data_IF_623436650799
#
_entry.id   IF_623436650799
#
_cell.length_a   1.000
_cell.length_b   1.000
_cell.length_c   1.000
_cell.angle_alpha   90.00
_cell.angle_beta   90.00
_cell.angle_gamma   90.00
#
_symmetry.space_group_name_H-M   'P 1'
#
loop_
_entity.id
_entity.type
_entity.pdbx_description
1 polymer ?
#
# COMPACT_ATOMS: atom_id res chain seq x y z
N UNK A 1 -8.86 -10.87 -20.73
CA UNK A 1 -7.51 -11.01 -22.00
C UNK A 1 -6.65 -9.59 -21.49
N UNK A 2 -5.56 -9.99 -21.72
CA UNK A 2 -4.40 -9.18 -21.89
C UNK A 2 -3.71 -8.81 -23.34
N UNK A 3 -3.74 -7.68 -24.37
CA UNK A 3 -3.00 -7.49 -24.96
C UNK A 3 -1.86 -7.02 -24.94
N UNK A 4 -1.44 -6.33 -26.33
CA UNK A 4 0.07 -4.95 -26.69
C UNK A 4 -0.78 -4.11 -26.02
N UNK A 5 -0.84 -3.22 -24.86
CA UNK A 5 -1.16 -2.00 -24.30
C UNK A 5 -2.34 -1.66 -23.82
N UNK A 6 -3.14 -3.18 -23.74
CA UNK A 6 -4.58 -2.84 -23.18
C UNK A 6 -4.69 -4.31 -22.71
N UNK A 7 -6.70 -4.01 -22.15
CA UNK A 7 -7.25 -4.94 -20.81
C UNK A 7 -8.29 -5.32 -21.84
N UNK A 8 -8.56 -6.37 -22.46
CA UNK A 8 -10.41 -6.88 -22.44
C UNK A 8 -10.76 -7.74 -21.90
N UNK A 9 -12.02 -7.65 -22.04
CA UNK A 9 -12.94 -8.13 -20.96
C UNK A 9 -13.88 -9.19 -21.47
N UNK A 10 -14.15 -9.90 -21.08
CA UNK A 10 -15.13 -11.21 -21.65
C UNK A 10 -16.13 -11.78 -20.37
N UNK A 11 -17.77 -11.88 -20.62
CA UNK A 11 -18.44 -12.85 -20.07
C UNK A 11 -19.76 -13.78 -20.39
N UNK A 12 -19.28 -15.11 -19.87
CA UNK A 12 -19.72 -16.03 -20.28
C UNK A 12 -19.34 -16.45 -21.48
N UNK A 13 -18.01 -16.21 -21.89
CA UNK A 13 -17.67 -16.42 -23.22
C UNK A 13 -17.79 -15.50 -24.27
N UNK A 14 -18.24 -14.49 -24.27
CA UNK A 14 -18.71 -13.20 -24.81
C UNK A 14 -17.76 -11.93 -24.84
N UNK A 15 -17.45 -11.30 -25.74
CA UNK A 15 -16.77 -9.86 -25.57
C UNK A 15 -17.75 -8.95 -25.01
N UNK A 16 -17.00 -8.30 -24.30
CA UNK A 16 -17.95 -7.03 -23.72
C UNK A 16 -17.86 -6.25 -24.67
N UNK A 17 -18.91 -5.27 -24.62
CA UNK A 17 -19.30 -4.03 -25.38
C UNK A 17 -19.05 -2.89 -24.88
N UNK A 18 -19.03 -1.73 -25.18
CA UNK A 18 -18.92 -0.21 -24.32
C UNK A 18 -20.15 0.21 -25.52
N UNK A 19 -21.02 1.13 -24.64
CA UNK A 19 -22.05 2.26 -25.23
C UNK A 19 -21.04 3.33 -25.63
N UNK A 20 -21.40 4.09 -26.52
CA UNK A 20 -20.45 5.25 -27.13
C UNK A 20 -20.99 6.80 -25.97
N UNK A 21 -19.50 7.27 -25.65
CA UNK A 21 -19.81 8.06 -24.77
C UNK A 21 -20.49 9.35 -25.28
N UNK A 22 -20.41 10.40 -24.16
CA UNK A 22 -21.32 11.77 -24.95
C UNK A 22 -19.92 12.58 -25.43
N UNK A 23 -20.34 13.65 -26.31
CA UNK A 23 -19.83 14.46 -26.97
C UNK A 23 -18.15 14.97 -26.10
N UNK A 24 -17.32 15.02 -26.02
CA UNK A 24 -16.40 15.62 -25.21
C UNK A 24 -16.81 16.91 -25.35
N UNK A 25 -16.36 17.46 -23.82
CA UNK A 25 -16.72 18.68 -23.89
C UNK A 25 -15.42 19.49 -22.80
N UNK A 26 -14.85 20.86 -23.48
CA UNK A 26 -13.60 21.27 -22.22
C UNK A 26 -14.12 21.84 -20.91
N UNK A 27 -15.67 21.70 -20.96
CA UNK A 27 -15.75 22.55 -18.99
C UNK A 27 -16.34 20.79 -18.58
N UNK A 28 -15.96 19.55 -18.64
CA UNK A 28 -16.51 18.52 -18.10
C UNK A 28 -15.13 17.94 -17.77
N UNK A 29 -14.88 17.68 -16.53
CA UNK A 29 -14.14 16.86 -15.71
C UNK A 29 -14.36 15.59 -15.80
N UNK A 30 -13.80 14.38 -16.63
CA UNK A 30 -13.65 13.40 -16.58
C UNK A 30 -12.73 12.69 -15.06
N UNK A 31 -13.77 11.55 -14.86
CA UNK A 31 -12.66 10.70 -13.86
C UNK A 31 -12.60 9.46 -14.50
N UNK A 32 -11.34 8.91 -14.01
CA UNK A 32 -10.51 7.28 -14.39
C UNK A 32 -11.84 5.95 -14.53
N UNK A 33 -11.61 5.80 -16.08
CA UNK A 33 -12.92 5.06 -16.53
C UNK A 33 -14.38 5.74 -17.32
N UNK A 34 -14.42 6.85 -17.34
CA UNK A 34 -15.42 7.63 -17.95
C UNK A 34 -15.19 7.58 -19.73
N UNK A 35 -15.81 6.92 -20.50
CA UNK A 35 -15.82 7.23 -21.72
C UNK A 35 -16.40 8.63 -22.31
N UNK A 36 -15.39 9.45 -23.02
CA UNK A 36 -16.25 10.45 -24.02
C UNK A 36 -15.95 10.58 -26.03
N UNK A 37 -16.61 10.84 -26.48
CA UNK A 37 -16.34 10.86 -27.77
C UNK A 37 -16.06 12.07 -28.66
N UNK A 38 -14.72 12.08 -29.50
CA UNK A 38 -14.25 13.34 -30.15
C UNK A 38 -14.11 12.27 -32.01
N UNK A 39 -14.15 13.64 -33.07
CA UNK A 39 -13.89 13.18 -34.02
C UNK A 39 -14.58 11.72 -34.55
N UNK A 40 -15.65 11.24 -33.68
CA UNK A 40 -15.93 9.65 -34.26
C UNK A 40 -14.96 8.91 -33.56
N UNK A 41 -14.82 9.04 -32.56
CA UNK A 41 -13.68 8.00 -32.31
C UNK A 41 -14.50 7.92 -30.65
N UNK A 42 -14.26 7.20 -29.97
CA UNK A 42 -14.69 6.81 -28.37
C UNK A 42 -13.45 6.55 -27.42
N UNK A 43 -13.17 7.51 -26.78
CA UNK A 43 -11.75 7.38 -25.93
C UNK A 43 -12.31 7.19 -23.80
N UNK A 44 -11.57 6.20 -23.63
CA UNK A 44 -11.75 6.08 -22.39
C UNK A 44 -10.17 6.73 -21.39
N UNK A 45 -11.14 7.55 -20.66
CA UNK A 45 -10.16 8.71 -19.76
C UNK A 45 -9.36 7.89 -18.99
N UNK A 46 -8.15 7.89 -18.91
CA UNK A 46 -6.94 7.39 -18.06
C UNK A 46 -6.64 8.29 -16.83
N UNK A 47 -6.63 9.20 -17.27
CA UNK A 47 -6.52 9.53 -15.72
C UNK A 47 -7.54 10.93 -15.56
N UNK A 48 -8.02 11.66 -14.15
CA UNK A 48 -8.65 12.74 -14.04
C UNK A 48 -8.51 13.81 -15.34
N UNK A 49 -9.34 14.47 -15.71
CA UNK A 49 -8.82 15.67 -16.14
C UNK A 49 -9.66 16.15 -16.67
N UNK A 50 -9.41 17.50 -17.00
CA UNK A 50 -10.58 18.54 -17.79
C UNK A 50 -9.59 19.58 -18.53
N UNK A 51 -10.45 19.93 -19.98
CA UNK A 51 -9.92 21.01 -21.10
C UNK A 51 -8.57 20.05 -21.22
N UNK A 52 -8.70 18.64 -21.43
CA UNK A 52 -7.73 18.03 -21.72
C UNK A 52 -8.13 17.20 -23.57
N UNK A 53 -8.26 17.99 -24.19
CA UNK A 53 -8.87 17.22 -25.49
C UNK A 53 -8.24 15.85 -26.22
N UNK A 54 -9.07 14.89 -26.70
CA UNK A 54 -8.42 13.48 -27.26
C UNK A 54 -7.92 13.95 -28.70
N UNK A 55 -7.04 13.76 -29.10
CA UNK A 55 -6.30 12.75 -28.50
C UNK A 55 -5.13 12.88 -27.82
N UNK A 56 -5.63 12.69 -26.77
CA UNK A 56 -3.89 12.77 -25.42
C UNK A 56 -3.86 11.77 -24.80
N UNK A 57 -2.51 11.48 -25.42
CA UNK A 57 -2.22 9.44 -25.06
C UNK A 57 -1.74 9.56 -23.33
N UNK A 58 -1.39 10.89 -23.05
CA UNK A 58 -1.47 11.16 -21.28
C UNK A 58 -3.00 11.09 -21.01
N UNK A 59 -4.14 11.38 -21.21
CA UNK A 59 -5.33 11.40 -20.41
C UNK A 59 -5.92 10.55 -21.11
N UNK A 60 -6.09 10.24 -22.31
CA UNK A 60 -7.13 9.79 -23.41
C UNK A 60 -6.20 8.12 -23.68
N UNK A 61 -7.06 6.93 -23.52
CA UNK A 61 -6.82 5.89 -25.07
C UNK A 61 -7.93 5.45 -25.40
N UNK A 62 -7.77 6.05 -26.93
CA UNK A 62 -8.70 5.29 -27.62
C UNK A 62 -9.20 3.92 -27.88
N UNK A 63 -10.52 3.46 -28.36
CA UNK A 63 -11.29 2.67 -27.79
C UNK A 63 -11.60 2.35 -29.27
N UNK A 64 -11.83 0.59 -29.33
CA UNK A 64 -11.89 0.09 -30.73
C UNK A 64 -13.26 0.72 -30.97
N UNK A 65 -13.54 0.84 -32.17
CA UNK A 65 -14.79 1.28 -33.11
C UNK A 65 -15.24 -0.31 -34.25
N UNK A 66 -17.01 -0.23 -34.33
CA UNK A 66 -16.93 -1.35 -35.52
C UNK A 66 -16.19 -2.72 -35.38
N UNK A 67 -16.63 -3.53 -34.30
CA UNK A 67 -17.56 -3.02 -33.20
C UNK A 67 -17.03 -2.80 -32.13
N UNK A 68 -17.70 -1.89 -31.02
CA UNK A 68 -17.18 -0.93 -29.92
C UNK A 68 -16.89 -1.91 -28.74
N UNK A 69 -15.44 -2.64 -28.79
CA UNK A 69 -15.17 -3.49 -27.69
C UNK A 69 -14.59 -2.91 -26.76
N UNK A 70 -14.97 -3.31 -25.65
CA UNK A 70 -14.95 -2.84 -24.25
C UNK A 70 -13.27 -2.86 -23.87
N UNK A 71 -12.29 -2.27 -23.93
CA UNK A 71 -10.80 -2.57 -23.70
C UNK A 71 -10.75 -0.82 -22.50
N UNK A 72 -9.99 -1.69 -22.06
CA UNK A 72 -9.30 0.14 -21.54
C UNK A 72 -7.45 -0.21 -21.31
N UNK A 73 -7.13 0.80 -21.27
CA UNK A 73 -5.28 0.72 -21.47
C UNK A 73 -4.36 -0.03 -20.06
N UNK A 74 -3.39 -0.73 -20.89
CA UNK A 74 -2.69 -1.68 -19.94
C UNK A 74 -1.23 -0.64 -19.88
N UNK A 75 -0.42 -1.07 -19.05
CA UNK A 75 1.20 -0.27 -18.99
C UNK A 75 1.84 -1.18 -19.92
N UNK A 76 1.62 -2.77 -19.96
CA UNK A 76 2.20 -3.69 -20.39
C UNK A 76 2.12 -3.87 -21.80
N UNK A 77 3.30 -4.00 -22.78
CA UNK A 77 3.86 -4.37 -23.90
C UNK A 77 3.48 -6.12 -24.48
N UNK A 78 3.18 -6.24 -25.84
CA UNK A 78 2.91 -7.78 -26.08
C UNK A 78 4.47 -8.79 -25.67
N UNK A 79 5.67 -7.66 -25.65
CA UNK A 79 6.71 -8.53 -24.86
C UNK A 79 6.96 -8.85 -23.82
N UNK A 80 6.31 -7.81 -22.85
CA UNK A 80 6.06 -8.19 -21.72
C UNK A 80 4.82 -9.15 -20.94
N UNK A 81 3.97 -9.40 -21.38
CA UNK A 81 3.01 -10.32 -21.52
C UNK A 81 3.09 -11.56 -20.38
N UNK A 82 4.29 -12.20 -20.85
CA UNK A 82 4.28 -13.88 -20.09
C UNK A 82 5.23 -13.50 -18.52
N UNK A 83 5.89 -11.79 -18.63
CA UNK A 83 6.71 -11.86 -17.46
C UNK A 83 5.82 -11.20 -16.56
N UNK A 84 4.46 -10.98 -16.78
CA UNK A 84 3.60 -10.10 -15.57
C UNK A 84 2.69 -11.36 -14.94
N UNK A 85 2.99 -10.84 -13.79
CA UNK A 85 2.72 -11.94 -12.29
C UNK A 85 1.58 -10.76 -11.99
N UNK A 86 0.43 -11.85 -11.21
CA UNK A 86 -0.96 -11.57 -11.15
C UNK A 86 -1.82 -12.30 -10.03
N UNK A 87 -2.32 -11.73 -8.73
CA UNK A 87 -3.18 -12.51 -7.76
C UNK A 87 -4.57 -11.86 -7.74
N UNK A 88 -5.84 -12.35 -7.64
CA UNK A 88 -6.81 -11.97 -7.66
C UNK A 88 -7.37 -12.06 -6.09
N UNK A 89 -7.73 -10.83 -5.45
CA UNK A 89 -8.97 -10.97 -4.43
C UNK A 89 -9.92 -10.53 -4.97
N UNK A 90 -11.19 -10.56 -4.57
CA UNK A 90 -12.51 -10.49 -4.98
C UNK A 90 -12.59 -9.65 -6.27
N UNK A 91 -12.84 -8.20 -6.47
CA UNK A 91 -13.37 -7.44 -7.38
C UNK A 91 -11.80 -6.54 -8.18
N UNK A 92 -10.49 -7.32 -7.35
CA UNK A 92 -9.47 -6.62 -7.15
C UNK A 92 -8.13 -7.49 -8.13
N UNK A 93 -7.79 -7.17 -8.93
CA UNK A 93 -6.52 -7.74 -10.03
C UNK A 93 -5.59 -7.22 -9.29
N UNK A 94 -4.67 -7.69 -8.84
CA UNK A 94 -3.36 -6.90 -8.87
C UNK A 94 -2.65 -7.53 -9.32
N UNK A 95 -1.68 -6.92 -10.38
CA UNK A 95 -0.49 -7.16 -11.25
C UNK A 95 0.87 -6.31 -11.33
N UNK A 96 1.80 -7.25 -11.43
CA UNK A 96 3.10 -6.73 -10.99
C UNK A 96 4.11 -7.42 -12.36
N UNK A 97 5.13 -6.77 -12.62
CA UNK A 97 6.48 -6.90 -13.73
C UNK A 97 7.72 -6.33 -13.17
N UNK A 98 8.39 -6.66 -13.61
CA UNK A 98 10.12 -5.76 -12.80
C UNK A 98 10.02 -4.21 -13.64
N UNK A 99 9.42 -3.90 -14.57
CA UNK A 99 9.51 -2.93 -15.30
C UNK A 99 8.68 -1.59 -15.30
N UNK A 100 7.55 -2.26 -14.26
CA UNK A 100 6.36 -1.61 -14.29
C UNK A 100 5.61 -1.21 -12.65
N UNK A 101 5.40 0.13 -11.83
CA UNK A 101 4.94 0.10 -10.54
C UNK A 101 3.98 -1.15 -10.68
N UNK A 102 3.77 -1.49 -9.46
CA UNK A 102 2.47 -2.55 -8.91
C UNK A 102 1.44 -1.96 -9.39
N UNK A 103 0.20 -2.80 -10.08
CA UNK A 103 -0.94 -2.16 -10.45
C UNK A 103 -2.05 -2.71 -9.93
N UNK A 104 -3.40 -2.22 -9.64
CA UNK A 104 -4.65 -2.60 -9.40
C UNK A 104 -5.52 -2.43 -10.50
N UNK A 105 -5.97 -3.59 -11.11
CA UNK A 105 -7.22 -3.56 -12.01
C UNK A 105 -8.37 -3.79 -11.12
N UNK A 106 -9.30 -3.00 -11.08
CA UNK A 106 -10.76 -2.68 -9.90
C UNK A 106 -11.43 -2.95 -11.08
N UNK A 107 -12.62 -3.55 -10.48
CA UNK A 107 -13.77 -3.57 -11.25
C UNK A 107 -15.17 -2.93 -10.29
N UNK A 108 -15.79 -1.91 -10.74
CA UNK A 108 -16.57 -1.16 -10.66
C UNK A 108 -18.32 -1.57 -11.24
N UNK A 109 -17.62 -2.40 -12.69
CA UNK A 109 -19.16 -2.25 -12.96
C UNK A 109 -18.64 -3.52 -14.61
N UNK A 110 -19.84 -3.69 -15.01
CA UNK A 110 -19.66 -4.76 -16.39
C UNK A 110 -18.64 -3.78 -17.34
N UNK A 111 -18.81 -2.50 -17.73
CA UNK A 111 -18.20 -2.14 -18.74
C UNK A 111 -17.70 -1.01 -17.54
N UNK A 112 -17.28 -0.87 -16.57
CA UNK A 112 -16.55 0.24 -15.63
C UNK A 112 -15.22 -0.20 -14.71
N UNK A 113 -14.24 -0.52 -15.75
CA UNK A 113 -12.72 -1.14 -14.81
C UNK A 113 -11.92 -0.14 -15.16
N UNK A 114 -11.23 0.30 -13.64
CA UNK A 114 -9.52 0.96 -13.27
C UNK A 114 -8.61 0.14 -12.95
N UNK A 115 -7.73 0.25 -13.82
CA UNK A 115 -6.49 0.16 -13.49
C UNK A 115 -5.79 1.46 -13.30
N UNK A 116 -5.06 1.29 -11.89
CA UNK A 116 -4.61 2.38 -11.16
C UNK A 116 -2.88 1.78 -10.40
N UNK A 117 -1.60 2.14 -10.32
CA UNK A 117 -0.79 1.98 -9.52
C UNK A 117 -1.00 2.18 -8.37
N UNK A 118 -0.38 0.95 -6.91
CA UNK A 118 -0.75 0.84 -5.81
C UNK A 118 0.40 1.98 -5.29
N UNK A 119 -0.67 2.76 -4.37
CA UNK A 119 0.20 4.00 -3.45
C UNK A 119 0.49 2.87 -1.80
N UNK A 120 2.11 2.76 -1.92
CA UNK A 120 2.26 2.31 -1.11
C UNK A 120 2.92 3.54 0.22
N UNK A 121 2.58 4.83 0.10
CA UNK A 121 3.00 5.61 1.25
C UNK A 121 1.84 5.61 2.12
N UNK A 122 1.95 7.04 3.27
CA UNK A 122 1.05 7.38 4.07
C UNK A 122 -0.44 7.31 3.38
N UNK A 123 -1.17 6.36 4.00
CA UNK A 123 -3.00 6.71 3.66
C UNK A 123 -3.51 7.81 3.58
N UNK A 124 -3.15 8.74 4.79
CA UNK A 124 -3.75 9.83 4.88
C UNK A 124 -2.66 10.98 4.48
N UNK A 125 -3.37 12.19 4.81
CA UNK A 125 -1.91 13.30 4.61
C UNK A 125 -1.63 13.52 6.43
N UNK A 126 -0.67 14.29 6.73
CA UNK A 126 -0.38 14.20 8.25
C UNK A 126 -1.29 15.47 9.02
N UNK A 127 -1.40 15.40 9.95
CA UNK A 127 -2.32 16.53 10.79
C UNK A 127 -0.98 17.94 10.26
N UNK A 128 -2.04 18.95 10.05
CA UNK A 128 -1.41 20.56 9.97
C UNK A 128 -2.03 21.39 10.99
N UNK A 129 -0.45 22.41 11.52
CA UNK A 129 -0.93 23.19 12.17
C UNK A 129 -1.16 22.83 13.90
N UNK A 130 -0.25 22.21 14.18
CA UNK A 130 -0.57 21.89 15.11
C UNK A 130 -0.05 22.79 16.34
N UNK A 131 -0.74 22.82 17.71
CA UNK A 131 -0.35 23.72 18.29
C UNK A 131 -0.79 23.45 19.91
N UNK A 132 0.19 23.91 20.49
CA UNK A 132 -0.14 23.41 22.57
C UNK A 132 -0.37 24.90 22.88
N UNK A 133 -1.29 24.38 24.14
CA UNK A 133 -1.66 25.65 24.85
C UNK A 133 -1.27 25.00 26.38
N UNK A 134 -0.47 25.40 27.43
CA UNK A 134 -0.46 25.51 28.62
C UNK A 134 -1.92 25.73 29.52
N UNK A 135 -2.09 25.16 30.39
CA UNK A 135 -2.91 25.85 31.47
C UNK A 135 -2.51 25.90 32.82
N UNK A 136 -2.33 26.33 33.96
CA UNK A 136 -2.16 25.85 35.30
C UNK A 136 -2.90 26.43 36.11
N UNK A 137 -3.70 26.32 37.64
CA UNK A 137 -4.49 26.94 38.20
C UNK A 137 -3.82 28.18 39.10
N UNK A 138 -4.22 29.56 38.41
CA UNK A 138 -4.50 30.71 39.64
C UNK A 138 -3.27 30.36 41.01
N UNK A 139 -4.45 29.79 41.43
CA UNK A 139 -4.35 29.19 43.15
C UNK A 139 -3.12 28.57 43.43
N UNK A 140 -2.03 28.38 42.26
CA UNK A 140 -0.89 27.50 42.09
C UNK A 140 0.40 28.82 41.85
N UNK A 141 1.13 29.03 42.74
CA UNK A 141 2.17 29.63 42.53
C UNK A 141 3.17 28.83 42.44
N UNK A 142 3.72 28.15 40.94
CA UNK A 142 4.71 27.78 40.53
C UNK A 142 6.14 28.46 40.61
N UNK A 143 7.27 28.24 40.45
CA UNK A 143 8.29 28.85 39.94
C UNK A 143 8.43 28.64 38.72
N UNK A 144 9.09 28.95 37.91
CA UNK A 144 8.84 28.68 36.32
C UNK A 144 10.38 27.86 35.84
N UNK A 145 11.19 27.45 37.00
CA UNK A 145 12.69 26.87 37.03
C UNK A 145 12.14 24.88 37.17
N UNK A 146 10.61 25.32 37.59
CA UNK A 146 10.02 23.66 37.57
C UNK A 146 9.79 23.56 36.09
N UNK A 147 9.69 24.32 35.55
CA UNK A 147 8.56 23.93 33.84
C UNK A 147 9.44 23.06 32.96
N UNK A 148 9.36 22.22 32.59
CA UNK A 148 9.81 21.00 31.07
C UNK A 148 9.38 21.10 30.18
N UNK A 149 9.83 21.24 29.11
CA UNK A 149 9.42 21.31 27.86
C UNK A 149 8.37 19.72 27.11
N UNK A 150 7.69 19.83 26.81
CA UNK A 150 6.66 18.67 26.46
C UNK A 150 6.59 19.19 25.19
N UNK A 151 6.58 17.83 24.33
CA UNK A 151 6.51 17.84 22.86
C UNK A 151 5.63 16.91 22.54
N UNK A 152 4.71 16.84 21.40
CA UNK A 152 3.93 16.61 20.79
C UNK A 152 3.97 16.25 19.22
N UNK A 153 3.40 15.42 18.52
CA UNK A 153 2.95 15.00 17.47
C UNK A 153 1.75 14.42 17.41
N UNK A 154 0.89 14.38 16.19
CA UNK A 154 0.03 13.94 16.20
C UNK A 154 -0.36 12.86 14.75
N UNK A 155 -1.33 11.83 14.35
CA UNK A 155 -1.78 11.55 13.12
C UNK A 155 -3.12 11.42 13.05
N UNK A 156 -3.48 11.28 11.46
CA UNK A 156 -4.71 11.16 11.28
C UNK A 156 -5.07 9.54 10.85
N UNK A 157 -6.27 8.85 11.56
CA UNK A 157 -6.65 7.65 11.69
C UNK A 157 -7.85 7.31 10.19
N UNK A 158 -7.68 6.59 9.33
CA UNK A 158 -9.11 5.74 8.98
C UNK A 158 -10.32 5.44 9.31
N UNK A 159 -11.12 4.74 9.39
CA UNK A 159 -12.45 4.21 9.60
C UNK A 159 -11.57 2.79 10.04
N UNK A 160 -11.42 2.22 9.26
CA UNK A 160 -10.81 1.03 9.39
C UNK A 160 -9.76 1.03 10.71
N UNK A 161 -9.56 1.87 11.18
CA UNK A 161 -8.60 1.75 12.58
C UNK A 161 -6.81 1.22 12.59
N UNK A 162 -6.52 0.74 11.87
CA UNK A 162 -5.46 0.13 11.21
C UNK A 162 -4.52 1.12 9.82
N UNK A 163 -5.12 2.06 9.24
CA UNK A 163 -4.03 3.05 8.40
C UNK A 163 -3.88 4.52 9.13
N UNK A 164 -3.20 4.72 9.10
CA UNK A 164 -3.01 6.04 10.45
C UNK A 164 -1.90 6.84 9.46
N UNK A 165 -1.93 7.95 9.45
CA UNK A 165 -0.85 8.76 8.78
C UNK A 165 0.73 9.00 9.14
N UNK A 166 1.23 9.12 8.47
CA UNK A 166 2.81 10.15 8.98
C UNK A 166 2.58 10.91 10.62
N UNK A 167 3.16 11.06 10.83
CA UNK A 167 3.52 12.47 12.03
C UNK A 167 3.27 13.51 11.49
N UNK A 168 2.52 14.04 12.54
CA UNK A 168 2.85 15.85 11.96
C UNK A 168 4.31 16.23 12.15
N UNK A 169 4.11 17.63 12.35
CA UNK A 169 5.79 18.66 12.51
C UNK A 169 5.07 18.65 13.84
N UNK A 170 6.09 18.21 14.91
CA UNK A 170 6.39 18.71 16.62
C UNK A 170 5.63 20.03 17.00
N UNK A 171 4.99 20.22 17.96
CA UNK A 171 4.47 21.55 18.51
C UNK A 171 5.08 20.79 20.04
N UNK A 172 5.95 22.00 20.94
CA UNK A 172 6.50 22.07 22.38
C UNK A 172 5.35 23.32 23.01
N UNK A 173 5.46 23.00 23.93
CA UNK A 173 4.94 23.63 25.26
C UNK A 173 5.65 24.11 26.40
N UNK A 174 6.34 24.39 27.25
CA UNK A 174 6.94 25.07 28.70
C UNK A 174 6.16 25.02 29.25
N UNK A 175 5.97 23.57 30.68
CA UNK A 175 4.66 23.74 31.58
C UNK A 175 5.43 23.01 32.95
N UNK A 176 4.78 22.74 33.66
CA UNK A 176 4.56 22.10 34.75
C UNK A 176 3.75 21.56 35.21
N UNK A 177 3.27 20.54 34.36
CA UNK A 177 2.23 19.48 34.35
C UNK A 177 1.70 18.51 35.66
N UNK A 178 2.63 18.41 36.40
CA UNK A 178 2.79 18.35 37.88
C UNK A 178 1.89 18.68 38.88
N UNK A 179 1.82 19.95 38.66
CA UNK A 179 0.80 20.77 40.01
C UNK A 179 -0.29 20.36 39.32
N UNK A 180 -1.33 19.97 40.46
CA UNK A 180 -2.58 19.26 40.18
C UNK A 180 -3.35 20.18 39.48
N UNK A 181 -4.03 20.01 38.59
CA UNK A 181 -5.28 20.77 37.74
C UNK A 181 -4.14 21.51 36.54
N UNK A 182 -3.00 21.54 36.06
CA UNK A 182 -2.23 21.82 35.16
C UNK A 182 -2.50 20.92 34.12
N UNK A 183 -2.33 21.52 32.98
CA UNK A 183 -2.56 20.83 31.68
C UNK A 183 -1.98 21.12 30.05
N UNK A 184 -1.90 20.58 29.29
CA UNK A 184 -1.44 21.24 27.65
C UNK A 184 -2.69 20.75 27.17
N UNK A 185 -2.79 21.35 26.45
CA UNK A 185 -4.28 21.25 25.61
C UNK A 185 -3.77 21.58 23.52
N UNK A 186 -3.68 20.04 22.85
CA UNK A 186 -2.93 20.18 21.95
C UNK A 186 -4.17 20.42 20.97
N UNK A 187 -4.10 20.60 19.42
CA UNK A 187 -4.86 20.88 18.49
C UNK A 187 -4.16 20.83 17.07
N UNK A 188 -5.21 20.80 16.21
CA UNK A 188 -4.77 20.46 15.01
C UNK A 188 -5.88 21.17 13.79
N UNK A 189 -4.95 21.48 12.71
CA UNK A 189 -6.64 21.60 11.49
C UNK A 189 -6.97 19.68 11.77
N UNK A 190 -8.11 20.04 10.89
CA UNK A 190 -8.73 18.64 10.49
C UNK A 190 -8.26 17.95 9.09
N UNK A 191 -8.18 16.93 9.07
CA UNK A 191 -7.24 15.73 7.90
C UNK A 191 -8.50 15.33 7.53
N UNK A 192 -9.01 15.69 5.75
CA UNK A 192 -9.85 14.92 5.03
C UNK A 192 -9.65 13.22 4.97
N UNK A 193 -10.98 12.63 5.53
CA UNK A 193 -10.73 10.92 5.05
C UNK A 193 -10.18 10.80 6.29
N UNK A 194 -10.14 11.22 7.61
CA UNK A 194 -9.39 10.77 8.95
C UNK A 194 -11.12 10.65 9.86
N UNK A 195 -11.12 9.52 10.72
CA UNK A 195 -12.22 9.08 11.43
C UNK A 195 -12.02 9.60 12.83
N UNK A 196 -10.25 9.73 13.03
CA UNK A 196 -10.27 10.11 14.50
C UNK A 196 -8.27 10.62 14.61
N UNK A 197 -7.61 10.75 15.32
CA UNK A 197 -6.72 11.08 15.48
C UNK A 197 -5.99 10.46 16.83
N UNK A 198 -4.57 10.66 16.83
CA UNK A 198 -3.59 9.80 18.08
C UNK A 198 -2.55 10.95 17.85
N UNK A 199 -2.34 10.90 19.12
CA UNK A 199 -1.66 12.19 20.01
C UNK A 199 -0.43 11.13 20.37
N UNK A 200 1.00 11.32 20.14
CA UNK A 200 2.20 11.34 21.14
C UNK A 200 2.49 12.75 21.52
N UNK A 201 3.17 11.87 22.95
CA UNK A 201 4.49 12.72 23.57
C UNK A 201 5.60 12.34 23.97
N UNK A 202 6.46 13.11 23.60
CA UNK A 202 7.80 12.81 23.69
C UNK A 202 8.65 12.35 24.93
N UNK A 203 8.88 11.31 25.13
CA UNK A 203 9.93 11.58 26.34
C UNK A 203 11.34 10.85 26.12
N UNK A 204 12.40 11.78 26.66
CA UNK A 204 13.63 11.06 26.34
C UNK A 204 13.63 11.01 24.65
N UNK A 205 13.28 12.04 23.42
CA UNK A 205 13.44 12.18 22.30
C UNK A 205 12.59 10.95 21.77
N UNK A 206 11.80 10.06 21.94
CA UNK A 206 11.00 9.32 21.47
C UNK A 206 9.36 9.28 21.84
N UNK A 207 8.59 9.41 20.79
CA UNK A 207 6.93 9.95 20.74
C UNK A 207 6.33 8.32 21.27
N UNK A 208 5.85 8.91 22.71
CA UNK A 208 4.65 7.43 23.02
C UNK A 208 3.30 7.59 22.86
N UNK A 209 2.34 6.92 22.56
CA UNK A 209 1.07 6.97 22.63
C UNK A 209 0.52 7.66 23.44
N UNK A 210 -0.15 8.67 23.53
CA UNK A 210 -1.09 9.50 24.42
C UNK A 210 -2.35 9.33 24.96
N UNK A 211 -3.17 9.51 23.42
CA UNK A 211 -4.51 9.70 23.60
C UNK A 211 -5.01 9.26 22.04
N UNK A 212 -6.42 8.77 21.89
CA UNK A 212 -7.03 8.80 21.24
C UNK A 212 -7.91 9.95 21.19
N UNK A 213 -8.53 10.63 19.85
CA UNK A 213 -9.62 11.00 20.23
C UNK A 213 -9.88 11.23 18.79
N UNK A 214 -11.78 11.93 18.23
CA UNK A 214 -12.20 11.96 17.56
C UNK A 214 -12.87 13.74 17.14
N UNK A 215 -11.77 14.29 17.58
CA UNK A 215 -11.86 15.80 17.63
C UNK A 215 -10.85 15.83 17.50
N UNK A 216 -10.45 17.28 17.25
CA UNK A 216 -9.25 18.25 16.46
C UNK A 216 -8.48 18.84 18.04
N UNK A 217 -8.84 18.31 18.86
CA UNK A 217 -8.44 18.40 20.16
C UNK A 217 -8.08 17.36 21.61
N UNK A 218 -6.81 17.42 22.02
CA UNK A 218 -6.72 16.53 22.90
C UNK A 218 -6.17 17.30 24.53
N UNK A 219 -6.14 16.83 25.60
CA UNK A 219 -6.11 17.65 26.55
C UNK A 219 -4.94 16.21 27.01
N UNK A 220 -3.73 16.79 27.37
CA UNK A 220 -2.86 15.82 28.57
C UNK A 220 -2.53 16.58 29.95
N UNK A 221 -3.30 15.85 30.88
CA UNK A 221 -3.11 16.19 32.72
C UNK A 221 -2.41 15.31 33.16
N UNK A 222 -0.95 15.29 32.31
CA UNK A 222 -0.11 14.20 32.60
C UNK A 222 0.13 12.68 32.78
N UNK A 223 -1.13 12.90 31.50
CA UNK A 223 -0.82 11.22 31.28
C UNK A 223 0.81 10.87 30.44
N UNK A 224 0.96 9.81 31.01
CA UNK A 224 2.44 8.73 31.16
C UNK A 224 2.01 8.20 29.15
N UNK A 225 3.37 8.67 28.24
CA UNK A 225 3.17 8.07 26.99
C UNK A 225 3.40 6.55 27.28
N UNK A 226 3.14 6.07 26.04
CA UNK A 226 2.72 4.34 25.92
C UNK A 226 3.62 4.04 25.01
N UNK A 227 5.30 3.87 24.97
CA UNK A 227 5.90 3.52 24.37
C UNK A 227 6.23 2.36 23.44
N UNK A 228 4.89 1.14 23.69
CA UNK A 228 4.93 0.13 23.23
C UNK A 228 4.67 0.53 21.68
N UNK A 229 4.07 1.51 21.49
CA UNK A 229 2.58 2.41 20.28
C UNK A 229 3.07 3.65 19.69
N UNK A 230 4.37 3.83 18.80
CA UNK A 230 4.86 4.95 18.52
C UNK A 230 4.47 5.19 16.92
N UNK A 231 4.01 6.91 16.69
CA UNK A 231 3.78 6.87 15.31
C UNK A 231 4.38 6.01 14.39
N UNK A 232 3.43 5.55 13.29
CA UNK A 232 4.10 5.08 12.06
C UNK A 232 4.92 5.45 11.24
N UNK A 233 6.05 4.86 10.99
CA UNK A 233 6.80 5.21 9.47
C UNK A 233 6.18 4.54 8.29
N UNK A 234 6.51 5.53 7.55
CA UNK A 234 5.55 4.36 6.02
C UNK A 234 6.97 4.65 5.02
N UNK A 235 7.08 3.35 4.30
CA UNK A 235 7.88 3.41 3.67
C UNK A 235 7.53 2.93 2.15
N UNK A 236 7.67 3.46 1.02
CA UNK A 236 7.20 3.09 -0.44
C UNK A 236 8.77 2.29 -1.05
N UNK A 237 8.80 1.08 -0.96
CA UNK A 237 10.24 0.42 -1.85
C UNK A 237 10.00 0.54 -3.45
N UNK A 238 8.75 0.71 -3.60
CA UNK A 238 8.89 0.04 -5.28
C UNK A 238 8.28 1.36 -5.61
N UNK A 239 9.30 2.27 -5.63
CA UNK A 239 9.87 4.04 -6.49
C UNK A 239 11.26 3.54 -7.06
N UNK A 240 11.12 3.97 -8.06
CA UNK A 240 12.37 4.22 -9.10
C UNK A 240 12.37 2.80 -9.85
N UNK A 241 13.44 2.74 -10.93
CA UNK A 241 13.53 1.42 -12.03
C UNK A 241 14.46 0.73 -11.31
N UNK A 242 14.16 -0.79 -11.62
CA UNK A 242 14.39 -1.59 -10.89
C UNK A 242 14.20 -1.86 -9.82
N UNK A 243 13.14 -1.28 -8.61
CA UNK A 243 12.53 -1.17 -7.32
C UNK A 243 11.42 -1.81 -7.73
N UNK A 244 10.93 -2.60 -9.04
CA UNK A 244 9.51 -2.59 -9.11
C UNK A 244 9.40 -4.32 -8.74
N UNK A 245 8.29 -5.02 -8.02
CA UNK A 245 8.02 -6.52 -7.81
C UNK A 245 7.97 -7.24 -9.05
N UNK A 246 8.73 -8.34 -9.35
CA UNK A 246 8.44 -9.28 -10.21
C UNK A 246 7.24 -10.34 -9.96
N UNK A 247 6.90 -10.81 -8.66
CA UNK A 247 6.24 -11.74 -8.06
C UNK A 247 5.17 -11.53 -7.17
N UNK A 248 3.89 -11.58 -6.67
CA UNK A 248 3.08 -11.17 -5.95
C UNK A 248 2.24 -12.30 -5.38
N UNK A 249 1.66 -11.92 -4.50
CA UNK A 249 0.58 -13.30 -3.77
C UNK A 249 -0.30 -12.83 -2.40
N UNK A 250 -0.81 -13.53 -1.95
CA UNK A 250 -1.83 -13.50 -0.97
C UNK A 250 -1.40 -14.66 0.46
N UNK A 251 -0.86 -13.97 1.63
CA UNK A 251 -0.68 -15.04 2.39
C UNK A 251 -0.77 -14.34 4.03
N UNK A 252 -1.82 -15.34 4.79
CA UNK A 252 -1.76 -14.73 5.98
C UNK A 252 -2.67 -13.46 6.36
N UNK A 253 -3.50 -13.13 5.85
CA UNK A 253 -4.26 -11.75 5.28
C UNK A 253 -3.27 -10.59 5.09
N UNK A 254 -2.05 -10.91 4.01
CA UNK A 254 -1.26 -9.80 3.64
C UNK A 254 -0.78 -10.46 2.16
N UNK A 255 -0.65 -8.78 2.08
CA UNK A 255 -0.29 -8.72 0.47
C UNK A 255 1.07 -9.29 0.29
N UNK A 256 1.97 -9.82 -0.23
CA UNK A 256 3.18 -10.25 -0.47
C UNK A 256 3.52 -9.68 -2.17
N UNK A 257 5.15 -9.24 -1.50
CA UNK A 257 5.62 -8.59 -3.34
C UNK A 257 6.93 -9.56 -3.09
N UNK A 258 7.75 -9.38 -3.93
CA UNK A 258 8.84 -10.20 -3.69
C UNK A 258 9.84 -9.90 -5.63
N UNK A 259 11.31 -10.20 -5.24
CA UNK A 259 11.77 -10.17 -6.30
C UNK A 259 12.01 -9.22 -7.67
N UNK A 260 12.83 -8.06 -6.80
CA UNK A 260 12.96 -6.80 -7.86
C UNK A 260 14.15 -6.96 -8.30
N UNK A 261 15.01 -6.28 -9.26
CA UNK A 261 15.85 -6.29 -9.76
C UNK A 261 17.29 -5.85 -9.17
N UNK A 262 16.84 -5.30 -8.10
CA UNK A 262 17.89 -3.93 -7.42
C UNK A 262 18.28 -5.08 -6.52
N UNK A 263 17.08 -5.90 -5.67
CA UNK A 263 17.03 -6.79 -4.81
C UNK A 263 15.99 -8.20 -4.90
N UNK A 264 16.93 -8.85 -5.48
CA UNK A 264 15.98 -10.00 -6.19
C UNK A 264 15.55 -11.29 -5.01
N UNK A 265 16.47 -10.82 -3.89
CA UNK A 265 15.78 -11.84 -3.09
C UNK A 265 15.46 -11.57 -1.76
N UNK A 266 15.01 -10.23 -1.73
CA UNK A 266 13.53 -9.53 -0.86
C UNK A 266 12.55 -9.61 -1.01
N UNK A 267 11.70 -9.94 -0.21
CA UNK A 267 10.49 -9.84 -0.06
C UNK A 267 9.65 -8.96 1.07
N UNK A 268 8.52 -8.45 0.90
CA UNK A 268 7.54 -8.01 1.45
C UNK A 268 6.10 -8.02 1.55
N UNK A 269 5.95 -7.90 2.70
CA UNK A 269 4.76 -8.18 3.29
C UNK A 269 3.78 -7.02 3.56
N UNK A 270 2.56 -6.51 2.97
CA UNK A 270 1.83 -5.60 4.22
C UNK A 270 1.53 -5.44 5.29
N UNK A 271 1.24 -4.59 6.00
CA UNK A 271 0.84 -4.82 7.52
C UNK A 271 -0.63 -5.82 7.75
N UNK A 272 -0.45 -6.22 8.59
CA UNK A 272 -1.64 -7.34 8.95
C UNK A 272 -2.59 -6.69 8.20
N UNK A 273 -4.06 -7.72 7.46
CA UNK A 273 -4.91 -7.07 7.09
C UNK A 273 -5.43 -5.75 6.26
N UNK A 274 -4.09 -5.67 5.46
CA UNK A 274 -3.90 -4.61 4.56
C UNK A 274 -3.79 -5.04 3.26
N UNK A 275 -3.66 -3.90 2.21
CA UNK A 275 -3.84 -4.24 0.97
C UNK A 275 -2.33 -3.68 0.41
N UNK A 276 -2.07 -2.56 0.77
CA UNK A 276 -0.99 -1.66 -0.01
C UNK A 276 -0.16 -0.92 1.46
N UNK A 277 -0.56 -1.49 3.01
CA UNK A 277 -0.12 -0.54 3.74
C UNK A 277 1.53 -1.12 4.16
N UNK A 278 2.37 -0.50 4.01
CA UNK A 278 3.65 -1.02 4.08
C UNK A 278 4.33 -0.05 5.90
N UNK A 279 3.68 0.21 6.75
CA UNK A 279 4.00 0.69 7.69
C UNK A 279 4.33 0.28 8.92
N UNK A 280 5.11 0.07 9.73
CA UNK A 280 5.98 0.21 11.14
C UNK A 280 6.06 1.19 12.10
N UNK A 281 6.11 0.39 13.32
CA UNK A 281 6.74 1.17 14.38
C UNK A 281 8.13 0.90 14.88
N UNK A 282 8.67 1.45 15.99
CA UNK A 282 9.61 1.19 16.68
C UNK A 282 9.35 1.12 17.88
N UNK A 283 9.16 0.22 18.95
CA UNK A 283 9.15 -1.03 18.13
C UNK A 283 8.71 -2.00 17.36
N UNK A 284 9.10 -2.75 16.69
CA UNK A 284 8.00 -3.26 15.54
C UNK A 284 7.25 -4.41 16.18
N UNK A 285 5.99 -4.39 15.55
CA UNK A 285 4.98 -5.11 16.25
C UNK A 285 4.74 -6.26 15.33
N UNK A 286 3.75 -7.33 15.52
CA UNK A 286 3.67 -8.47 14.85
C UNK A 286 2.41 -7.87 14.12
N UNK A 287 2.03 -7.08 13.92
CA UNK A 287 0.98 -6.46 12.61
C UNK A 287 1.68 -5.54 11.95
N UNK A 288 2.85 -5.17 11.82
CA UNK A 288 3.78 -4.18 11.06
C UNK A 288 4.17 -4.98 10.11
N UNK A 289 4.39 -4.09 8.91
CA UNK A 289 4.86 -4.90 7.19
C UNK A 289 6.10 -6.01 8.05
N UNK A 290 6.16 -6.95 7.00
CA UNK A 290 7.31 -7.43 7.12
C UNK A 290 8.71 -7.22 5.93
N UNK A 291 9.84 -7.40 5.94
CA UNK A 291 10.46 -7.21 4.83
C UNK A 291 11.58 -8.00 5.38
N UNK A 292 12.13 -9.20 4.68
CA UNK A 292 13.32 -10.00 4.94
C UNK A 292 14.16 -10.79 3.54
N UNK A 293 15.37 -10.49 3.25
CA UNK A 293 16.05 -11.26 2.14
C UNK A 293 16.27 -13.15 2.62
N UNK A 294 15.83 -13.49 1.39
CA UNK A 294 16.37 -15.22 1.45
C UNK A 294 17.86 -15.09 1.02
N UNK A 295 18.40 -15.81 2.24
CA UNK A 295 20.25 -15.67 2.31
C UNK A 295 20.33 -16.89 1.10
N UNK A 296 20.48 -16.61 -0.06
CA UNK A 296 20.83 -18.08 -0.91
C UNK A 296 22.67 -18.35 -1.52
N UNK A 297 23.15 -18.95 -1.47
CA UNK A 297 24.60 -19.46 -2.19
C UNK A 297 25.14 -18.48 -3.95
N UNK A 298 23.46 -18.42 -4.06
CA UNK A 298 23.78 -18.27 -5.76
C UNK A 298 22.79 -16.98 -5.74
N UNK A 299 22.50 -15.35 -6.15
CA UNK A 299 22.29 -14.21 -6.64
C UNK A 299 21.09 -14.91 -7.52
N UNK A 300 20.07 -15.69 -6.99
CA UNK A 300 18.46 -15.81 -7.30
C UNK A 300 17.22 -14.73 -7.62
N UNK A 301 16.56 -14.25 -8.35
CA UNK A 301 15.30 -13.68 -8.63
C UNK A 301 14.26 -14.90 -8.21
N UNK A 302 13.75 -14.10 -7.26
CA UNK A 302 12.09 -15.22 -6.91
C UNK A 302 11.39 -14.51 -7.74
N UNK A 303 11.15 -15.68 -8.83
CA UNK A 303 9.94 -15.68 -9.64
C UNK A 303 8.87 -15.94 -9.67
N UNK A 304 8.04 -16.57 -8.22
CA UNK A 304 6.75 -17.07 -8.11
C UNK A 304 6.58 -17.07 -6.33
N UNK A 305 5.73 -16.08 -5.79
CA UNK A 305 5.32 -16.56 -4.66
C UNK A 305 3.87 -17.61 -4.36
N UNK A 306 3.82 -18.62 -3.73
CA UNK A 306 3.08 -19.18 -3.68
C UNK A 306 2.65 -19.88 -2.59
N UNK A 307 1.27 -19.80 -2.14
CA UNK A 307 0.52 -19.41 -0.95
C UNK A 307 -0.27 -21.11 -0.86
N UNK A 308 0.45 -21.87 0.14
CA UNK A 308 -0.29 -23.18 0.45
C UNK A 308 -0.45 -23.27 2.15
N UNK A 309 0.11 -24.30 2.54
CA UNK A 309 -0.44 -24.64 3.99
C UNK A 309 0.90 -23.24 4.78
N UNK A 310 2.18 -23.30 4.18
CA UNK A 310 3.22 -22.65 4.16
C UNK A 310 3.50 -21.53 2.97
N UNK A 311 3.94 -20.52 3.18
CA UNK A 311 4.20 -19.72 1.79
C UNK A 311 5.56 -20.52 0.95
N UNK A 312 5.72 -20.18 0.19
CA UNK A 312 6.69 -21.51 -0.93
C UNK A 312 6.96 -20.09 -1.98
N UNK A 313 8.02 -20.03 -2.05
CA UNK A 313 8.76 -19.04 -3.02
C UNK A 313 9.88 -19.80 -4.04
N UNK A 314 9.95 -19.37 -5.16
CA UNK A 314 10.56 -20.63 -6.43
C UNK A 314 11.09 -19.29 -6.70
N UNK A 315 12.73 -19.51 -6.94
CA UNK A 315 13.55 -19.17 -7.64
C UNK A 315 13.93 -19.92 -8.68
N UNK A 316 14.91 -18.97 -9.58
CA UNK A 316 15.52 -19.78 -10.59
C UNK A 316 16.29 -21.14 -10.35
N UNK A 317 16.77 -21.46 -8.88
CA UNK A 317 17.77 -22.51 -8.68
C UNK A 317 17.42 -23.19 -7.82
N UNK A 318 16.10 -22.48 -6.80
CA UNK A 318 15.62 -23.05 -5.65
C UNK A 318 14.07 -23.08 -5.13
N UNK A 319 13.79 -23.86 -4.18
CA UNK A 319 12.04 -23.79 -3.79
C UNK A 319 12.57 -23.13 -2.47
N UNK A 320 12.12 -22.48 -1.90
CA UNK A 320 11.60 -22.46 -0.19
C UNK A 320 10.79 -22.52 0.17
N UNK A 321 10.80 -22.52 1.31
CA UNK A 321 9.57 -22.49 2.25
C UNK A 321 9.57 -21.72 3.58
N UNK A 322 8.94 -21.16 3.63
CA UNK A 322 9.13 -19.71 4.67
C UNK A 322 8.15 -20.02 5.54
N UNK A 323 8.13 -19.81 6.88
CA UNK A 323 7.24 -20.52 8.00
C UNK A 323 7.28 -19.81 9.04
N UNK A 324 6.77 -19.52 10.35
CA UNK A 324 7.13 -18.74 11.52
C UNK A 324 7.58 -19.82 12.29
N UNK A 325 8.20 -19.08 13.01
CA UNK A 325 9.13 -20.01 14.21
C UNK A 325 8.66 -20.11 15.38
N UNK A 326 8.16 -19.33 16.35
CA UNK A 326 7.24 -19.64 17.97
C UNK A 326 5.61 -19.09 17.59
N UNK A 327 5.16 -18.93 16.50
CA UNK A 327 4.15 -17.98 16.70
C UNK A 327 3.25 -19.19 15.71
N UNK A 328 1.40 -19.15 15.62
CA UNK A 328 0.87 -19.80 14.63
C UNK A 328 0.88 -19.12 13.18
N UNK A 329 1.48 -17.64 13.30
CA UNK A 329 1.60 -16.42 11.90
C UNK A 329 2.60 -16.45 11.62
N UNK A 330 3.19 -15.56 10.78
CA UNK A 330 4.36 -15.22 10.32
C UNK A 330 4.06 -13.69 10.92
N UNK A 331 5.38 -13.29 11.66
CA UNK A 331 5.68 -11.83 11.82
C UNK A 331 6.52 -11.30 11.97
N UNK A 332 7.12 -10.39 11.87
CA UNK A 332 8.42 -9.64 11.66
C UNK A 332 9.99 -9.95 12.28
N UNK A 333 9.28 -10.94 13.45
CA UNK A 333 10.35 -11.24 14.60
C UNK A 333 10.32 -12.39 14.47
N UNK A 334 9.36 -13.25 13.96
CA UNK A 334 9.22 -14.57 14.21
C UNK A 334 9.35 -15.38 12.60
N UNK A 335 10.41 -15.58 11.60
CA UNK A 335 10.38 -15.88 10.30
C UNK A 335 11.36 -17.17 10.11
N UNK A 336 10.96 -18.28 9.49
CA UNK A 336 11.96 -19.13 9.47
C UNK A 336 12.27 -19.47 7.76
N UNK A 337 13.21 -19.17 6.77
CA UNK A 337 13.42 -19.58 5.54
C UNK A 337 14.26 -20.62 5.70
N UNK A 338 13.75 -21.97 4.91
CA UNK A 338 14.78 -23.31 4.26
C UNK A 338 14.60 -23.28 3.31
N UNK A 339 15.58 -24.26 2.74
CA UNK A 339 15.59 -24.82 1.34
C UNK A 339 14.71 -26.35 1.13
N UNK A 340 13.71 -26.56 0.63
CA UNK A 340 12.88 -27.55 0.24
C UNK A 340 13.69 -28.59 -1.06
N UNK A 341 14.38 -27.93 -2.01
CA UNK A 341 15.07 -28.71 -3.25
C UNK A 341 15.67 -27.46 -3.98
N UNK A 342 16.59 -27.60 -5.07
CA UNK A 342 17.63 -27.09 -6.03
C UNK A 342 17.02 -26.84 -7.48
N UNK A 343 16.31 -27.41 -7.60
CA UNK A 343 15.11 -27.37 -9.39
C UNK A 343 15.50 -26.55 -9.70
N UNK A 344 14.59 -25.22 -8.84
CA UNK A 344 14.23 -24.06 -9.64
C UNK A 344 13.13 -23.88 -10.54
N UNK A 345 12.86 -23.01 -10.69
CA UNK A 345 11.13 -22.45 -11.22
C UNK A 345 11.33 -21.70 -12.49
N UNK A 346 10.87 -22.10 -13.74
CA UNK A 346 10.43 -21.04 -14.75
C UNK A 346 9.85 -20.03 -14.92
N UNK A 347 9.34 -19.46 -15.76
CA UNK A 347 8.65 -17.82 -15.72
C UNK A 347 7.16 -18.20 -15.87
N UNK A 348 6.71 -19.38 -16.07
CA UNK A 348 5.64 -20.05 -15.83
C UNK A 348 5.18 -20.31 -14.70
N UNK A 349 3.59 -19.12 -14.91
CA UNK A 349 2.84 -19.75 -13.44
C UNK A 349 2.69 -21.25 -13.09
N UNK A 350 3.37 -21.01 -11.82
CA UNK A 350 2.84 -22.67 -11.51
C UNK A 350 1.63 -22.50 -10.49
N UNK A 351 0.36 -23.67 -10.96
CA UNK A 351 -0.76 -24.08 -10.60
C UNK A 351 -0.73 -25.05 -9.41
N UNK A 352 -1.77 -24.79 -8.95
CA UNK A 352 -2.30 -25.56 -7.22
C UNK A 352 -3.10 -26.76 -8.08
N UNK A 353 -2.68 -27.77 -7.61
CA UNK A 353 -3.86 -28.79 -8.10
C UNK A 353 -3.82 -29.97 -6.79
N UNK A 354 -5.04 -29.75 -6.32
CA UNK A 354 -5.27 -31.01 -5.19
C UNK A 354 -4.21 -30.46 -3.86
N UNK A 355 -4.23 -29.57 -3.80
CA UNK A 355 -2.81 -28.87 -2.36
C UNK A 355 -1.72 -29.54 -3.00
N UNK A 356 -1.26 -29.90 -4.28
CA UNK A 356 0.08 -29.71 -4.56
C UNK A 356 0.31 -28.84 -5.34
N UNK A 357 1.96 -28.20 -5.63
CA UNK A 357 2.30 -26.89 -6.33
C UNK A 357 2.58 -27.86 -7.71
N UNK A 358 2.44 -27.58 -8.52
CA UNK A 358 2.86 -28.13 -10.15
C UNK A 358 3.58 -26.54 -11.01
N UNK A 359 4.90 -27.00 -11.05
CA UNK A 359 5.12 -26.05 -11.99
C UNK A 359 6.80 -26.34 -13.26
N UNK A 360 6.69 -25.69 -14.06
CA UNK A 360 7.83 -26.04 -14.69
C UNK A 360 9.42 -25.64 -14.08
N UNK A 361 10.26 -26.64 -14.19
CA UNK A 361 11.20 -26.52 -13.55
C UNK A 361 11.87 -25.77 -14.99
N UNK A 362 13.24 -24.63 -14.36
CA UNK A 362 14.22 -23.74 -14.29
C UNK A 362 14.56 -24.72 -15.66
N UNK A 363 15.06 -25.72 -15.85
CA UNK A 363 16.11 -26.90 -16.76
C UNK A 363 15.73 -27.99 -16.65
N UNK A 364 14.91 -27.47 -17.96
CA UNK A 364 14.43 -29.02 -18.89
C UNK A 364 15.33 -30.15 -18.19
N UNK A 365 14.93 -31.28 -17.43
CA UNK A 365 15.63 -32.62 -17.72
C UNK A 365 15.51 -33.45 -18.50
#
# INVERSE_FOLDING_TARGET
EMGDYYFRFHTQGQTLFYNDGAAWSNSTTYAIGDIAKHNNVNYYARTINSNQQPPNATHWYPLPTNPNIYEIYSPYSEAELFDVNYVQSADVLTTVHPNHAPNELRRYGATKWIIQSIDFGSPLAAPTGVSVSMYIPSSTSTSTDTYVDHEYVVTAVKDNLVDESNQSSSASVSNNIFVTGAKNTITWNAVSGASRYRVYKAQGGIFGFLGETTTTTLVDDNIAPDFAKTPPIHENDFVGTGNYPGAVSYFEQRRVFAGTNNAPQNIWMTKSGTESNMSFGIPIRDDDRIEFRVAAREANTIRHIVPLTNLLMLTGSAEWRVTSVNSDAITPTSISVKPQSYVGANNAQPVIVNNSLVYAAARGG
#
